data_IF_377100502246
#
_entry.id   IF_377100502246
#
_cell.length_a   1.000
_cell.length_b   1.000
_cell.length_c   1.000
_cell.angle_alpha   90.00
_cell.angle_beta   90.00
_cell.angle_gamma   90.00
#
_symmetry.space_group_name_H-M   'P 1'
#
loop_
_entity.id
_entity.type
_entity.pdbx_description
1 polymer ?
#
# COMPACT_ATOMS: atom_id res chain seq x y z
N UNK A 1 3.57 -8.38 -11.95
CA UNK A 1 2.01 -7.30 -11.24
C UNK A 1 1.26 -7.94 -11.79
N UNK A 2 -0.12 -8.60 -11.63
CA UNK A 2 -0.57 -9.71 -11.98
C UNK A 2 -1.99 -9.59 -11.07
N UNK A 3 -3.15 -9.00 -11.44
CA UNK A 3 -4.28 -9.26 -10.84
C UNK A 3 -4.46 -10.66 -9.94
N UNK A 4 -5.06 -11.66 -11.13
CA UNK A 4 -5.10 -12.65 -10.68
C UNK A 4 -4.35 -13.55 -9.82
N UNK A 5 -3.20 -13.36 -9.80
CA UNK A 5 -2.11 -14.40 -9.02
C UNK A 5 -1.61 -13.73 -7.92
N UNK A 6 -1.74 -12.08 -7.67
CA UNK A 6 -1.19 -11.16 -6.43
C UNK A 6 -1.56 -11.55 -5.49
N UNK A 7 -3.32 -11.85 -4.88
CA UNK A 7 -3.81 -12.11 -3.71
C UNK A 7 -3.91 -13.38 -3.15
N UNK A 8 -3.62 -14.43 -4.37
CA UNK A 8 -2.88 -16.13 -3.98
C UNK A 8 -1.89 -15.96 -3.64
N UNK A 9 -0.85 -15.26 -4.09
CA UNK A 9 0.73 -15.53 -3.75
C UNK A 9 0.67 -14.70 -2.44
N UNK A 10 0.13 -13.90 -1.87
CA UNK A 10 0.07 -13.32 -1.02
C UNK A 10 -0.74 -14.08 0.21
N UNK A 11 -1.79 -14.79 -0.03
CA UNK A 11 -2.43 -15.68 1.04
C UNK A 11 -1.80 -17.05 0.89
N UNK A 12 -1.09 -17.83 0.10
CA UNK A 12 0.00 -18.88 0.29
C UNK A 12 1.03 -18.08 1.36
N UNK A 13 1.50 -16.74 1.15
CA UNK A 13 2.57 -16.71 2.18
C UNK A 13 2.36 -16.10 3.79
N UNK A 14 0.85 -15.46 3.55
CA UNK A 14 0.25 -15.70 5.24
C UNK A 14 0.34 -17.23 5.77
N UNK A 15 -0.37 -18.48 4.85
CA UNK A 15 -0.40 -19.81 5.32
C UNK A 15 1.32 -20.44 5.70
N UNK A 16 2.14 -20.05 4.80
CA UNK A 16 3.33 -20.45 5.46
C UNK A 16 3.86 -19.82 6.26
N UNK A 17 3.67 -18.81 6.43
CA UNK A 17 4.60 -17.87 7.47
C UNK A 17 3.95 -17.50 8.89
N UNK A 18 2.62 -17.37 8.74
CA UNK A 18 1.45 -17.45 9.98
C UNK A 18 2.18 -15.46 10.35
N UNK A 19 2.10 -14.80 9.84
CA UNK A 19 2.92 -13.50 10.23
C UNK A 19 1.67 -12.41 11.19
N UNK A 20 2.17 -11.90 12.15
CA UNK A 20 1.23 -10.95 12.91
C UNK A 20 0.98 -9.70 11.86
N UNK A 21 1.46 -9.16 10.99
CA UNK A 21 1.94 -8.17 9.78
C UNK A 21 1.95 -8.07 8.35
N UNK A 22 1.02 -7.70 7.56
CA UNK A 22 1.27 -8.24 6.18
C UNK A 22 1.18 -6.79 5.48
N UNK A 23 2.46 -6.22 5.27
CA UNK A 23 2.78 -4.94 4.37
C UNK A 23 2.94 -5.16 2.79
N UNK A 24 2.17 -4.38 2.14
CA UNK A 24 2.65 -5.02 0.25
C UNK A 24 3.13 -3.78 0.32
N UNK A 25 4.01 -3.25 -0.82
CA UNK A 25 4.93 -2.10 -1.72
C UNK A 25 5.01 -2.69 -2.77
N UNK A 26 4.24 -0.72 -3.47
CA UNK A 26 4.41 -0.61 -4.78
C UNK A 26 5.18 0.77 -5.49
N UNK A 27 5.23 0.56 -6.38
CA UNK A 27 6.05 2.05 -6.60
C UNK A 27 4.92 2.83 -7.69
N UNK A 28 4.38 3.91 -6.92
CA UNK A 28 4.32 4.89 -7.94
C UNK A 28 4.92 6.22 -8.36
N UNK A 29 5.22 5.82 -9.53
CA UNK A 29 5.98 7.01 -10.31
C UNK A 29 5.24 8.38 -10.66
N UNK A 30 5.60 9.37 -9.95
CA UNK A 30 5.17 10.50 -9.45
C UNK A 30 4.98 11.20 -8.19
N UNK A 31 4.97 10.68 -7.51
CA UNK A 31 4.54 10.30 -5.74
C UNK A 31 6.32 11.36 -5.30
N UNK A 32 5.74 12.17 -4.43
CA UNK A 32 7.10 12.82 -3.91
C UNK A 32 8.09 11.90 -2.85
N UNK A 33 7.38 11.34 -2.08
CA UNK A 33 7.27 10.77 -0.48
C UNK A 33 6.54 9.12 -0.79
N UNK A 34 6.85 8.47 0.05
CA UNK A 34 5.90 7.64 1.01
C UNK A 34 4.85 7.89 1.22
N UNK A 35 3.95 7.10 1.25
CA UNK A 35 2.64 7.12 1.14
C UNK A 35 2.04 5.70 1.60
N UNK A 36 1.73 5.56 3.00
CA UNK A 36 0.92 4.56 3.64
C UNK A 36 -0.48 5.07 2.81
N UNK A 37 -1.21 4.13 2.52
CA UNK A 37 -2.71 4.14 1.62
C UNK A 37 -3.69 4.09 2.88
N UNK A 38 -4.79 4.61 3.14
CA UNK A 38 -5.81 4.35 4.49
C UNK A 38 -6.54 3.82 3.82
N UNK A 39 -7.23 3.60 2.46
CA UNK A 39 -8.04 2.86 2.14
C UNK A 39 -8.19 1.95 0.78
N UNK A 40 -8.83 0.90 0.66
CA UNK A 40 -8.64 0.24 -0.78
C UNK A 40 -10.40 0.18 -0.78
N UNK A 41 -10.54 0.04 -2.18
CA UNK A 41 -11.82 0.10 -2.50
C UNK A 41 -12.36 -0.83 -3.56
N UNK A 42 -13.86 -1.64 -3.52
CA UNK A 42 -13.91 -2.97 -4.08
C UNK A 42 -14.14 -2.95 -6.04
N UNK A 43 -13.21 -2.32 -6.10
CA UNK A 43 -13.30 -2.13 -7.93
C UNK A 43 -11.65 -2.40 -8.64
N UNK A 44 -11.74 -3.21 -9.32
CA UNK A 44 -10.82 -2.98 -10.99
C UNK A 44 -11.27 -2.05 -12.08
N UNK A 45 -10.39 -0.98 -11.77
CA UNK A 45 -10.58 -0.34 -13.24
C UNK A 45 -8.84 0.04 -13.61
N UNK A 46 -8.46 -1.02 -14.81
CA UNK A 46 -7.66 -0.68 -15.31
C UNK A 46 -7.13 0.33 -16.45
N UNK A 47 -6.34 1.42 -16.06
CA UNK A 47 -5.85 1.76 -17.21
C UNK A 47 -5.11 1.15 -18.49
N UNK A 48 -4.36 0.64 -17.71
CA UNK A 48 -3.21 -0.39 -18.58
C UNK A 48 -3.79 -1.75 -18.69
N UNK A 49 -2.68 -2.53 -19.25
CA UNK A 49 -2.76 -4.22 -18.73
C UNK A 49 -2.11 -4.24 -17.94
N UNK A 50 -2.12 -5.14 -17.33
CA UNK A 50 -1.26 -6.08 -16.44
C UNK A 50 -0.38 -6.55 -17.17
N UNK A 51 0.94 -7.33 -16.22
CA UNK A 51 1.74 -8.10 -17.18
C UNK A 51 1.20 -9.16 -17.69
N UNK A 52 0.10 -9.51 -17.65
CA UNK A 52 -0.36 -10.93 -18.09
C UNK A 52 -1.64 -10.72 -19.18
N UNK A 53 -2.01 -8.51 -19.43
CA UNK A 53 -2.46 -8.84 -20.39
C UNK A 53 -4.10 -8.23 -19.83
N UNK A 54 -4.44 -8.50 -18.62
CA UNK A 54 -5.74 -8.62 -18.33
C UNK A 54 -6.14 -6.73 -17.73
N UNK A 55 -7.07 -6.45 -18.41
CA UNK A 55 -7.45 -5.36 -18.32
C UNK A 55 -9.04 -4.88 -17.90
N UNK A 56 -9.32 -5.09 -16.86
CA UNK A 56 -10.70 -4.90 -16.07
C UNK A 56 -11.21 -2.97 -16.31
N UNK A 57 -12.76 -3.70 -16.32
CA UNK A 57 -13.40 -2.09 -16.47
C UNK A 57 -14.03 -2.42 -15.65
N UNK A 58 -14.21 -1.68 -14.15
CA UNK A 58 -16.07 -1.41 -13.17
C UNK A 58 -15.86 -3.12 -12.73
N UNK A 59 -15.05 -3.98 -12.92
CA UNK A 59 -15.12 -4.93 -12.22
C UNK A 59 -14.83 -4.88 -10.77
N UNK A 60 -16.23 -5.64 -10.20
CA UNK A 60 -16.12 -6.18 -8.80
C UNK A 60 -14.79 -7.06 -8.23
N UNK A 61 -13.85 -6.55 -7.22
CA UNK A 61 -12.81 -7.58 -6.82
C UNK A 61 -13.83 -8.80 -5.97
N UNK A 62 -14.41 -8.59 -5.09
CA UNK A 62 -15.28 -9.60 -4.13
C UNK A 62 -16.40 -9.59 -4.18
N UNK A 63 -17.87 -10.08 -4.91
CA UNK A 63 -18.77 -10.32 -4.67
C UNK A 63 -19.48 -10.16 -3.35
N UNK A 64 -18.77 -10.61 -2.15
CA UNK A 64 -19.46 -10.52 -0.61
C UNK A 64 -18.40 -9.72 -0.08
N UNK A 65 -17.62 -8.80 -0.32
CA UNK A 65 -16.41 -7.78 0.10
C UNK A 65 -17.49 -6.67 0.49
N UNK A 66 -16.84 -5.53 1.21
CA UNK A 66 -17.64 -4.68 1.41
C UNK A 66 -17.09 -3.22 0.14
N UNK A 67 -17.54 -2.33 -0.20
CA UNK A 67 -17.53 -1.43 -0.37
C UNK A 67 -15.35 -0.66 -0.59
N UNK A 68 -15.41 -0.60 0.20
CA UNK A 68 -14.38 -0.42 1.12
C UNK A 68 -13.56 -1.52 2.56
N UNK A 69 -12.14 -1.14 2.07
CA UNK A 69 -11.84 -1.76 3.83
C UNK A 69 -10.60 -0.89 4.04
N UNK A 70 -10.91 -0.05 4.96
CA UNK A 70 -9.82 0.76 5.80
C UNK A 70 -8.32 -0.10 6.54
N UNK A 71 -7.67 0.20 5.98
CA UNK A 71 -6.16 -0.43 6.62
C UNK A 71 -6.11 -0.06 7.99
N UNK A 72 -5.64 -1.43 8.54
CA UNK A 72 -6.02 -1.75 10.15
C UNK A 72 -4.39 -1.46 10.93
N UNK A 73 -3.45 -1.06 10.09
CA UNK A 73 -2.22 -0.40 10.28
C UNK A 73 -2.42 1.22 10.52
N UNK A 74 -1.10 1.46 11.63
CA UNK A 74 -1.10 2.96 12.69
C UNK A 74 -0.86 3.37 11.39
N UNK A 75 -1.58 4.23 10.18
CA UNK A 75 -1.14 4.26 9.09
C UNK A 75 -0.30 6.22 9.45
N UNK A 76 -1.38 6.93 10.39
CA UNK A 76 -0.52 8.06 10.57
C UNK A 76 0.76 8.31 11.74
N UNK A 77 0.70 7.22 12.61
CA UNK A 77 1.86 7.04 13.44
C UNK A 77 2.89 6.97 12.24
N UNK A 78 2.71 6.17 11.22
CA UNK A 78 4.18 5.75 10.09
C UNK A 78 4.17 7.19 10.11
N UNK A 79 3.22 7.73 9.03
CA UNK A 79 3.62 8.47 8.56
C UNK A 79 4.06 9.64 9.26
N UNK A 80 3.93 10.32 11.03
CA UNK A 80 4.48 10.92 11.83
C UNK A 80 5.99 10.37 12.17
N UNK A 81 5.71 9.01 12.35
CA UNK A 81 7.41 8.55 12.43
C UNK A 81 8.47 8.38 11.29
N UNK A 82 7.72 8.37 10.40
CA UNK A 82 9.31 8.81 9.20
C UNK A 82 9.40 10.18 8.98
N UNK A 83 8.72 11.16 9.20
CA UNK A 83 8.54 12.51 9.45
C UNK A 83 9.33 13.16 10.19
N UNK A 84 9.18 12.59 11.29
CA UNK A 84 9.85 13.16 12.86
C UNK A 84 11.41 12.33 12.29
N UNK A 85 11.85 11.79 11.75
CA UNK A 85 13.37 11.43 11.45
C UNK A 85 13.72 11.90 9.86
N UNK A 86 12.83 12.20 9.47
CA UNK A 86 13.68 13.31 8.26
C UNK A 86 13.64 12.19 6.78
N UNK A 87 12.41 11.62 7.09
CA UNK A 87 11.88 11.10 5.66
C UNK A 87 10.67 11.31 5.23
N UNK A 88 10.61 12.36 4.09
CA UNK A 88 9.06 12.68 3.40
C UNK A 88 8.35 11.46 3.51
N UNK A 89 6.65 11.45 4.11
CA UNK A 89 6.12 10.51 4.23
C UNK A 89 4.16 11.18 4.36
N UNK A 90 4.14 11.22 3.57
CA UNK A 90 2.12 11.51 3.53
C UNK A 90 1.23 10.65 3.83
N UNK A 91 -0.10 10.81 3.83
CA UNK A 91 -1.01 9.68 4.20
C UNK A 91 -1.90 9.92 2.89
N UNK A 92 -2.10 8.42 2.21
CA UNK A 92 -2.67 8.66 0.92
C UNK A 92 -4.42 8.34 1.06
N UNK A 93 -5.08 8.84 0.69
CA UNK A 93 -6.18 8.62 0.69
C UNK A 93 -7.09 7.27 -0.57
N UNK A 94 -6.14 7.07 -1.50
CA UNK A 94 -6.25 6.27 -2.93
C UNK A 94 -5.29 5.77 -3.03
N UNK A 95 -5.21 4.02 -3.25
CA UNK A 95 -4.40 3.14 -3.86
C UNK A 95 -4.48 3.40 -5.74
N UNK A 96 -5.76 4.28 -5.81
CA UNK A 96 -5.95 4.03 -7.21
C UNK A 96 -6.93 3.08 -7.66
N UNK A 97 -7.38 2.41 -9.10
CA UNK A 97 -7.85 1.13 -9.39
C UNK A 97 -7.10 0.25 -9.73
N UNK A 98 -5.62 -0.03 -9.96
CA UNK A 98 -5.03 -0.88 -10.38
C UNK A 98 -4.78 -1.88 -9.69
N UNK A 99 -3.69 -2.56 -9.87
CA UNK A 99 -3.11 -3.69 -9.02
C UNK A 99 -2.80 -3.61 -7.63
N UNK A 100 -2.68 -2.43 -7.83
CA UNK A 100 -1.78 -1.72 -6.09
C UNK A 100 -3.49 -1.79 -5.05
N UNK A 101 -4.87 -1.25 -5.19
CA UNK A 101 -5.55 -1.52 -4.97
C UNK A 101 -6.55 -2.60 -4.99
N UNK A 102 -6.27 -3.64 -6.08
CA UNK A 102 -6.29 -4.92 -6.16
C UNK A 102 -5.78 -5.72 -5.06
N UNK A 103 -4.71 -5.57 -4.85
CA UNK A 103 -3.75 -6.15 -3.78
C UNK A 103 -3.94 -5.56 -2.18
N UNK A 104 -4.06 -4.29 -2.06
CA UNK A 104 -4.05 -4.23 -1.04
C UNK A 104 -5.63 -4.52 0.29
N UNK A 105 -6.98 -4.29 -1.68
CA UNK A 105 -8.18 -4.39 -1.10
C UNK A 105 -8.10 -5.81 -0.65
N UNK A 106 -7.27 -6.76 -1.55
CA UNK A 106 -7.26 -8.35 -1.37
C UNK A 106 -6.84 -8.92 0.10
N UNK A 107 -5.82 -8.08 0.65
CA UNK A 107 -5.10 -8.52 1.95
C UNK A 107 -6.46 -7.99 2.91
N UNK A 108 -6.60 -6.92 3.29
CA UNK A 108 -7.71 -6.50 3.99
C UNK A 108 -9.15 -7.33 3.88
N UNK A 109 -9.29 -7.72 2.68
CA UNK A 109 -10.77 -8.81 2.62
C UNK A 109 -10.30 -10.41 3.58
N UNK A 110 -9.02 -10.08 2.96
CA UNK A 110 -8.50 -12.11 3.70
C UNK A 110 -8.47 -11.80 5.62
N UNK A 111 -7.96 -10.60 6.04
CA UNK A 111 -8.08 -10.39 7.36
C UNK A 111 -9.47 -10.35 7.54
N UNK A 112 -10.56 -9.80 7.14
CA UNK A 112 -11.91 -9.54 7.49
C UNK A 112 -12.73 -11.09 7.60
N UNK A 113 -12.42 -11.96 6.36
CA UNK A 113 -12.79 -13.18 6.39
C UNK A 113 -11.91 -14.44 6.84
N UNK A 114 -11.13 -14.12 6.92
CA UNK A 114 -9.99 -15.42 7.61
C UNK A 114 -9.24 -15.21 8.77
N UNK A 115 -8.82 -14.34 8.63
CA UNK A 115 -7.11 -13.92 9.53
C UNK A 115 -7.83 -12.50 10.29
N UNK A 116 -8.13 -12.65 11.16
CA UNK A 116 -8.73 -11.45 11.54
C UNK A 116 -7.93 -10.93 13.22
N UNK A 117 -6.43 -11.55 13.26
CA UNK A 117 -5.90 -11.04 13.99
C UNK A 117 -4.46 -10.62 13.38
N UNK A 118 -4.41 -10.74 12.14
CA UNK A 118 -3.43 -9.68 11.20
C UNK A 118 -3.45 -8.53 10.97
N UNK A 119 -2.94 -7.52 11.10
CA UNK A 119 -3.06 -5.98 10.38
C UNK A 119 -2.15 -6.23 8.76
N UNK A 120 -2.63 -5.61 8.43
CA UNK A 120 -2.76 -5.12 6.56
C UNK A 120 -2.74 -3.94 6.06
N UNK A 121 -1.87 -3.73 5.18
CA UNK A 121 -2.47 -2.34 4.13
C UNK A 121 -0.93 -2.61 3.38
N UNK A 122 -0.61 -1.17 2.52
CA UNK A 122 -0.08 -0.90 1.88
C UNK A 122 0.60 0.67 1.95
N UNK A 123 1.69 0.29 1.26
CA UNK A 123 2.48 1.53 0.92
C UNK A 123 3.12 1.84 -0.44
N UNK A 124 3.12 2.92 -1.31
CA UNK A 124 3.51 3.53 -2.27
C UNK A 124 4.88 4.10 -2.07
N UNK A 125 5.97 3.70 -2.66
CA UNK A 125 7.05 4.58 -2.77
C UNK A 125 7.61 4.94 -3.74
N UNK A 126 7.95 6.45 -4.06
CA UNK A 126 8.63 6.52 -5.22
C UNK A 126 9.43 6.10 -5.88
N UNK A 127 9.57 6.75 -7.49
CA UNK A 127 11.00 6.07 -8.44
C UNK A 127 12.58 6.53 -7.57
N UNK A 128 13.27 5.13 -7.39
CA UNK A 128 14.84 5.40 -7.11
C UNK A 128 15.62 6.32 -8.13
N UNK A 129 16.15 6.66 -7.66
CA UNK A 129 17.34 7.68 -8.68
C UNK A 129 17.55 7.35 -9.97
N UNK A 130 17.93 5.84 -10.15
CA UNK A 130 18.24 5.26 -11.03
C UNK A 130 17.20 5.11 -11.69
N UNK A 131 16.40 5.13 -11.93
CA UNK A 131 14.99 4.78 -12.47
C UNK A 131 14.38 5.91 -13.24
N UNK A 132 15.06 7.52 -12.73
CA UNK A 132 14.37 8.53 -13.28
C UNK A 132 16.00 9.70 -14.29
N UNK A 133 17.11 8.87 -14.40
CA UNK A 133 18.02 9.48 -14.76
C UNK A 133 17.93 10.28 -16.19
N UNK A 134 17.04 9.13 -16.63
CA UNK A 134 16.23 9.78 -18.37
C UNK A 134 14.96 10.75 -18.54
N UNK A 135 14.09 11.14 -17.33
CA UNK A 135 13.27 11.19 -16.73
C UNK A 135 13.35 12.83 -16.18
N UNK A 136 12.80 13.92 -17.09
CA UNK A 136 12.15 14.98 -16.94
C UNK A 136 11.71 15.27 -15.46
N UNK A 137 12.07 16.45 -14.96
CA UNK A 137 10.97 16.71 -13.85
C UNK A 137 10.32 15.57 -13.19
N UNK A 138 10.65 14.27 -12.52
CA UNK A 138 10.61 13.72 -12.45
C UNK A 138 10.85 13.41 -10.71
N UNK A 139 9.62 12.80 -9.66
CA UNK A 139 10.33 13.26 -8.35
C UNK A 139 10.77 11.62 -8.16
N UNK A 140 11.64 11.89 -6.92
CA UNK A 140 12.47 10.31 -7.09
C UNK A 140 12.86 10.72 -5.55
N UNK A 141 13.29 9.61 -4.79
CA UNK A 141 14.13 9.21 -3.77
C UNK A 141 15.28 8.49 -3.60
N UNK A 142 15.94 8.44 -2.87
CA UNK A 142 17.21 7.26 -2.95
C UNK A 142 16.67 6.32 -2.24
N UNK A 143 17.74 5.37 -2.63
CA UNK A 143 17.27 3.59 -2.29
C UNK A 143 17.04 3.97 -0.29
N UNK A 144 18.63 4.29 -0.39
CA UNK A 144 18.62 4.69 1.20
C UNK A 144 17.73 5.21 1.88
N UNK A 145 17.24 6.44 1.41
CA UNK A 145 15.94 6.71 1.98
C UNK A 145 14.77 5.88 1.61
N UNK A 146 14.39 5.43 0.88
CA UNK A 146 13.04 4.41 0.85
C UNK A 146 13.15 3.21 1.47
N UNK A 147 14.36 2.38 1.89
CA UNK A 147 14.77 1.89 2.51
C UNK A 147 14.57 1.79 4.06
N UNK A 148 15.05 2.98 4.49
CA UNK A 148 14.77 3.88 5.69
C UNK A 148 13.68 4.27 6.51
N UNK A 149 12.68 4.42 5.44
CA UNK A 149 11.39 4.48 5.66
C UNK A 149 10.43 3.42 5.95
N UNK A 150 11.07 2.69 5.13
CA UNK A 150 10.02 1.28 4.96
C UNK A 150 10.02 0.45 6.73
N UNK A 151 11.70 0.87 7.22
CA UNK A 151 11.90 0.13 8.26
C UNK A 151 11.41 1.09 9.28
N UNK A 152 11.28 2.54 9.41
CA UNK A 152 10.16 3.57 10.22
C UNK A 152 8.92 3.13 10.28
N UNK A 153 7.94 2.99 8.92
CA UNK A 153 6.93 2.78 9.27
C UNK A 153 6.95 1.21 10.04
N UNK A 154 7.92 -0.30 9.55
CA UNK A 154 7.77 -1.50 10.47
C UNK A 154 7.60 -0.96 11.82
N UNK A 155 8.90 -0.23 11.95
CA UNK A 155 8.84 0.43 14.06
C UNK A 155 7.85 0.69 14.42
N UNK A 156 6.78 1.87 13.47
CA UNK A 156 5.38 2.74 13.91
C UNK A 156 4.79 1.41 13.99
N UNK A 157 4.60 0.20 13.19
CA UNK A 157 3.60 -0.87 13.58
C UNK A 157 3.79 -1.78 14.87
N UNK A 158 4.90 -1.73 15.65
CA UNK A 158 5.20 -2.04 17.00
C UNK A 158 5.44 -1.59 17.46
N UNK A 159 5.54 0.13 17.68
CA UNK A 159 5.21 1.04 18.99
C UNK A 159 3.85 1.32 19.04
N UNK A 160 3.17 1.13 17.92
CA UNK A 160 1.51 1.57 17.97
C UNK A 160 0.56 0.79 17.60
N UNK A 161 -0.10 0.12 19.30
CA UNK A 161 -1.22 -0.92 19.11
C UNK A 161 -2.38 -0.60 17.97
N UNK A 162 -2.65 0.47 18.03
CA UNK A 162 -3.75 2.10 17.26
C UNK A 162 -3.53 3.31 16.76
N UNK A 163 -3.88 3.46 16.07
CA UNK A 163 -2.93 4.72 15.13
C UNK A 163 -3.39 5.68 15.94
N UNK A 164 -2.50 7.04 15.88
CA UNK A 164 -3.07 8.78 16.52
C UNK A 164 -3.85 9.30 15.92
N UNK A 165 -4.84 10.38 16.58
CA UNK A 165 -5.54 10.96 16.29
C UNK A 165 -5.18 12.44 15.69
N UNK A 166 -4.43 12.32 14.79
CA UNK A 166 -3.80 13.72 14.21
C UNK A 166 -5.02 13.91 12.60
N UNK A 167 -4.54 15.08 12.23
CA UNK A 167 -4.88 15.75 11.35
C UNK A 167 -4.24 15.04 10.02
N UNK A 168 -4.01 14.41 8.96
CA UNK A 168 -3.93 13.49 7.93
C UNK A 168 -4.81 13.02 6.83
N UNK A 169 -4.12 13.40 5.80
CA UNK A 169 -4.48 13.04 4.53
C UNK A 169 -4.50 14.61 3.51
N UNK A 170 -3.85 14.10 2.35
CA UNK A 170 -3.81 15.69 1.10
C UNK A 170 -4.83 15.61 0.60
N UNK A 171 -5.43 16.50 -0.13
CA UNK A 171 -6.62 16.66 -0.59
C UNK A 171 -5.85 16.59 -1.77
N UNK A 172 -5.69 15.38 -3.26
CA UNK A 172 -5.03 15.54 -3.98
C UNK A 172 -5.32 16.31 -5.20
#
# INVERSE_FOLDING_TARGET
TVRTKSVKAIEEAIEAHSPDIVISVGQAGGRFDITPERVAINIDDFRIKDNEGNQPTDEIIQEDGQAAYFSNLPVKAMVKHMNDNNIPATLSNTAGTFVCNHVMYGILYMIDKKYPNIKGGFIHIPYMTSQVMDKKNTPFMSLDEIVKGLELALEACTLYNEDIKTIGGEIC
#
